data_IF_897703206659
#
_entry.id   IF_897703206659
#
_cell.length_a   1.000
_cell.length_b   1.000
_cell.length_c   1.000
_cell.angle_alpha   90.00
_cell.angle_beta   90.00
_cell.angle_gamma   90.00
#
_symmetry.space_group_name_H-M   'P 1'
#
loop_
_entity.id
_entity.type
_entity.pdbx_description
1 polymer ?
#
# COMPACT_ATOMS: atom_id res chain seq x y z
N UNK A 1 -25.23 -61.32 20.80
CA UNK A 1 -24.19 -60.22 21.00
C UNK A 1 -24.14 -59.48 19.98
N UNK A 2 -24.27 -59.90 18.88
CA UNK A 2 -24.21 -59.80 17.23
C UNK A 2 -25.18 -58.84 17.00
N UNK A 3 -26.35 -59.15 17.26
CA UNK A 3 -27.29 -58.55 16.41
C UNK A 3 -27.46 -56.62 17.00
N UNK A 4 -27.17 -56.64 18.78
CA UNK A 4 -26.63 -55.58 19.49
C UNK A 4 -25.77 -54.35 18.97
N UNK A 5 -24.94 -55.19 18.48
CA UNK A 5 -23.58 -54.65 17.66
C UNK A 5 -23.76 -54.19 16.57
N UNK A 6 -24.63 -54.61 15.93
CA UNK A 6 -25.11 -54.48 14.22
C UNK A 6 -26.43 -52.99 14.30
N UNK A 7 -26.81 -53.27 15.45
CA UNK A 7 -27.75 -51.70 15.12
C UNK A 7 -27.19 -50.93 15.83
N UNK A 8 -25.80 -50.75 17.47
CA UNK A 8 -25.27 -49.77 17.41
C UNK A 8 -24.54 -49.21 16.19
N UNK A 9 -23.84 -50.25 15.31
CA UNK A 9 -22.92 -49.86 13.97
C UNK A 9 -24.26 -49.06 13.12
N UNK A 10 -25.52 -49.04 13.03
CA UNK A 10 -25.70 -48.70 12.29
C UNK A 10 -26.36 -47.28 12.49
N UNK A 11 -27.09 -47.33 13.62
CA UNK A 11 -27.34 -46.30 13.96
C UNK A 11 -26.34 -44.85 14.24
N UNK A 12 -24.46 -45.22 14.33
CA UNK A 12 -23.54 -44.38 14.11
C UNK A 12 -23.48 -44.19 12.73
N UNK A 13 -23.60 -44.80 11.51
CA UNK A 13 -23.48 -44.64 10.54
C UNK A 13 -24.72 -43.69 9.73
N UNK A 14 -25.84 -43.72 10.37
CA UNK A 14 -26.87 -43.02 10.30
C UNK A 14 -26.60 -41.24 10.48
N UNK A 15 -25.54 -41.03 11.46
CA UNK A 15 -25.32 -39.76 12.33
C UNK A 15 -23.65 -39.11 11.70
N UNK A 16 -23.21 -39.81 10.88
CA UNK A 16 -22.60 -38.93 9.84
C UNK A 16 -22.38 -38.15 9.03
N UNK A 17 -23.42 -38.62 8.16
CA UNK A 17 -23.58 -37.98 7.00
C UNK A 17 -23.55 -36.01 6.97
N UNK A 18 -23.71 -35.66 8.21
CA UNK A 18 -23.87 -34.02 8.69
C UNK A 18 -22.56 -33.05 8.40
N UNK A 19 -21.33 -33.98 8.51
CA UNK A 19 -20.30 -33.49 8.11
C UNK A 19 -19.46 -33.37 7.03
N UNK A 20 -20.30 -34.03 5.42
CA UNK A 20 -19.94 -33.74 4.82
C UNK A 20 -20.93 -33.32 3.66
N UNK A 21 -21.81 -32.42 4.14
CA UNK A 21 -22.36 -31.83 3.37
C UNK A 21 -22.92 -30.28 3.50
N UNK A 22 -21.73 -29.75 4.18
CA UNK A 22 -22.01 -28.10 4.10
C UNK A 22 -21.60 -27.96 3.14
N UNK A 23 -22.55 -27.00 1.73
CA UNK A 23 -22.03 -26.84 0.95
C UNK A 23 -20.98 -25.54 1.07
N UNK A 24 -19.64 -25.52 0.31
CA UNK A 24 -18.56 -24.68 0.38
C UNK A 24 -19.25 -23.17 -0.03
N UNK A 25 -19.64 -22.23 0.81
CA UNK A 25 -19.90 -20.97 1.32
C UNK A 25 -18.56 -20.31 0.40
N UNK A 26 -19.54 -19.78 -0.30
CA UNK A 26 -17.94 -18.99 -1.13
C UNK A 26 -17.84 -16.96 -0.66
N UNK A 27 -16.49 -17.35 0.20
CA UNK A 27 -16.31 -16.24 1.12
C UNK A 27 -15.58 -15.12 -0.13
N UNK A 28 -16.41 -14.12 0.02
CA UNK A 28 -16.02 -12.89 -1.03
C UNK A 28 -14.55 -12.61 -0.25
N UNK A 29 -13.37 -13.08 -0.68
CA UNK A 29 -12.10 -12.00 -0.41
C UNK A 29 -11.43 -11.22 -0.62
N UNK A 30 -11.54 -9.99 -0.48
CA UNK A 30 -11.06 -8.76 -1.15
C UNK A 30 -9.56 -8.37 -0.85
N UNK A 31 -8.41 -8.89 -2.29
CA UNK A 31 -6.81 -8.68 -1.93
C UNK A 31 -6.71 -7.36 -2.47
N UNK A 32 -6.15 -6.55 -2.05
CA UNK A 32 -5.62 -5.46 -2.79
C UNK A 32 -4.84 -6.18 -3.98
N UNK A 33 -5.20 -5.44 -5.20
CA UNK A 33 -4.49 -5.84 -6.41
C UNK A 33 -3.14 -4.81 -6.74
N UNK A 34 -1.82 -4.72 -6.79
CA UNK A 34 -1.13 -3.80 -6.92
C UNK A 34 -1.68 -2.90 -8.25
N UNK A 35 -1.73 -1.84 -8.63
CA UNK A 35 -1.65 -1.03 -9.90
C UNK A 35 -0.82 -0.64 -9.84
N UNK A 36 -0.54 -0.13 -11.26
CA UNK A 36 0.48 0.82 -11.86
C UNK A 36 0.17 2.34 -10.89
N UNK A 37 1.04 2.87 -10.38
CA UNK A 37 0.80 4.64 -10.42
C UNK A 37 0.74 5.37 -11.46
N UNK A 38 -0.13 5.92 -11.32
CA UNK A 38 -0.68 7.09 -12.11
C UNK A 38 0.37 8.40 -11.64
N UNK A 39 1.10 8.80 -10.87
CA UNK A 39 1.47 10.41 -10.18
C UNK A 39 3.00 9.99 -10.94
N UNK A 40 2.87 11.69 -11.44
CA UNK A 40 3.76 12.09 -12.58
C UNK A 40 5.13 12.86 -11.15
N UNK A 41 5.71 12.42 -12.07
CA UNK A 41 7.01 13.42 -11.08
C UNK A 41 7.35 14.52 -11.11
N UNK A 42 6.95 15.64 -10.28
CA UNK A 42 6.99 17.10 -10.57
C UNK A 42 8.27 17.77 -10.97
N UNK A 43 8.19 18.87 -11.78
CA UNK A 43 9.05 19.25 -12.65
C UNK A 43 10.57 19.67 -10.97
N UNK A 44 11.87 19.18 -11.25
CA UNK A 44 12.75 20.28 -10.30
C UNK A 44 12.82 21.51 -10.42
N UNK A 45 12.58 22.18 -9.70
CA UNK A 45 12.98 23.59 -9.96
C UNK A 45 13.96 23.93 -9.92
N UNK A 46 14.95 25.23 -10.71
CA UNK A 46 16.50 25.78 -11.01
C UNK A 46 16.43 26.13 -9.36
N UNK A 47 17.69 25.90 -8.60
CA UNK A 47 18.09 25.76 -7.35
C UNK A 47 18.92 27.41 -7.28
N UNK A 48 18.45 28.24 -6.16
CA UNK A 48 19.30 29.36 -6.28
C UNK A 48 20.87 29.13 -6.03
N UNK A 49 21.12 28.17 -5.76
CA UNK A 49 23.03 27.87 -5.79
C UNK A 49 23.66 27.55 -7.08
N UNK A 50 22.63 27.22 -7.95
CA UNK A 50 22.77 26.59 -9.52
C UNK A 50 23.21 27.89 -10.00
N UNK A 51 22.93 28.84 -10.45
CA UNK A 51 23.61 30.21 -10.90
C UNK A 51 24.59 30.83 -10.44
N UNK A 52 25.02 30.46 -8.80
CA UNK A 52 25.97 31.41 -8.22
C UNK A 52 27.11 31.52 -8.63
N UNK A 53 28.00 32.55 -9.81
CA UNK A 53 29.62 33.27 -10.13
C UNK A 53 30.29 32.28 -8.92
N UNK A 54 31.39 32.30 -9.58
CA UNK A 54 32.80 31.83 -8.61
C UNK A 54 33.03 33.17 -8.29
N UNK A 55 33.45 32.68 -6.55
CA UNK A 55 34.12 34.19 -5.95
C UNK A 55 32.72 34.61 -5.18
N UNK A 56 32.03 34.71 -5.19
CA UNK A 56 30.64 34.79 -4.26
C UNK A 56 30.79 35.30 -3.13
N UNK A 57 30.29 36.31 -2.23
CA UNK A 57 30.43 36.56 -0.93
C UNK A 57 30.24 35.03 0.00
N UNK A 58 30.53 35.26 1.12
CA UNK A 58 29.80 34.39 2.06
C UNK A 58 28.97 34.52 2.27
N UNK A 59 28.46 35.95 2.56
CA UNK A 59 26.88 36.04 2.84
C UNK A 59 26.31 36.00 1.34
N UNK A 60 25.89 36.26 0.30
CA UNK A 60 25.74 35.99 -0.79
C UNK A 60 25.62 34.22 -1.02
N UNK A 61 26.04 33.55 -1.05
CA UNK A 61 26.20 32.44 -1.02
C UNK A 61 25.59 31.69 0.24
N UNK A 62 25.58 32.25 1.09
CA UNK A 62 24.67 32.15 2.37
C UNK A 62 22.91 32.45 2.20
N UNK A 63 22.62 33.35 1.80
CA UNK A 63 21.53 34.08 1.43
C UNK A 63 20.70 33.21 0.12
N UNK A 64 21.96 32.22 -0.57
CA UNK A 64 21.19 32.00 -1.88
C UNK A 64 21.08 30.38 -1.28
N UNK A 65 22.00 29.78 -0.45
CA UNK A 65 21.58 28.24 -0.20
C UNK A 65 20.39 28.23 0.91
N UNK A 66 20.14 29.69 1.43
CA UNK A 66 18.52 29.04 2.47
C UNK A 66 17.48 29.25 1.75
N UNK A 67 17.60 30.18 0.81
CA UNK A 67 16.43 30.63 -0.50
C UNK A 67 16.41 28.58 -1.42
N UNK A 68 17.56 28.19 -1.19
CA UNK A 68 17.33 27.14 -1.87
C UNK A 68 16.60 25.45 -0.61
N UNK A 69 16.99 25.72 0.12
CA UNK A 69 16.31 25.00 1.17
C UNK A 69 15.12 25.46 1.23
N UNK A 70 14.33 26.43 1.66
CA UNK A 70 12.95 26.65 1.44
C UNK A 70 12.51 26.09 -0.44
N UNK A 71 13.06 26.39 -1.04
CA UNK A 71 12.61 25.96 -2.52
C UNK A 71 12.61 24.00 -2.43
N UNK A 72 13.76 23.75 -1.64
CA UNK A 72 13.98 21.95 -1.73
C UNK A 72 13.18 21.44 -0.74
N UNK A 73 12.14 21.98 0.65
CA UNK A 73 11.54 21.46 1.24
C UNK A 73 9.79 21.74 0.56
N UNK A 74 9.95 22.97 -0.18
CA UNK A 74 8.57 22.59 -0.80
C UNK A 74 8.59 21.79 -2.17
N UNK A 75 9.86 21.42 -2.84
CA UNK A 75 9.79 20.34 -3.60
C UNK A 75 9.10 19.20 -3.09
N UNK A 76 10.28 18.67 -2.15
CA UNK A 76 9.71 17.06 -1.08
C UNK A 76 8.23 17.27 -0.64
N UNK A 77 7.64 18.46 -0.50
CA UNK A 77 6.31 18.54 -0.23
C UNK A 77 5.40 17.84 -1.31
N UNK A 78 5.98 18.22 -2.57
CA UNK A 78 5.85 18.17 -3.65
C UNK A 78 5.69 16.62 -4.01
N UNK A 79 6.39 15.82 -4.19
CA UNK A 79 7.09 14.68 -4.38
C UNK A 79 5.99 13.31 -3.19
N UNK A 80 6.36 13.72 -1.69
CA UNK A 80 5.12 13.42 -1.04
C UNK A 80 4.24 12.93 -1.47
N UNK A 81 3.47 14.27 -1.93
CA UNK A 81 2.07 14.36 -2.30
C UNK A 81 2.05 13.11 -3.27
N UNK A 82 2.96 13.15 -4.36
CA UNK A 82 2.92 12.36 -5.73
C UNK A 82 2.80 10.65 -4.93
N UNK A 83 4.05 10.66 -4.30
CA UNK A 83 4.36 9.16 -4.04
C UNK A 83 3.20 8.99 -2.99
N UNK A 84 2.24 9.73 -1.63
CA UNK A 84 1.17 9.05 -0.93
C UNK A 84 -0.03 8.99 -2.31
N UNK A 85 -0.18 9.40 -3.54
CA UNK A 85 -1.20 9.03 -4.54
C UNK A 85 -0.96 7.68 -4.71
N UNK A 86 0.01 7.18 -5.05
CA UNK A 86 0.70 5.86 -5.22
C UNK A 86 0.22 5.20 -3.89
N UNK A 87 0.89 5.11 -2.58
CA UNK A 87 0.78 4.01 -1.69
C UNK A 87 0.09 4.00 -0.81
N UNK A 88 -1.30 5.32 -0.71
CA UNK A 88 -2.74 5.09 0.12
C UNK A 88 -3.45 3.81 -1.04
N UNK A 89 -3.61 2.57 -0.37
CA UNK A 89 -4.76 1.42 -0.41
C UNK A 89 -6.27 2.17 -1.32
N UNK A 90 -6.48 1.69 -2.36
CA UNK A 90 -7.74 2.12 -2.92
C UNK A 90 -9.14 1.44 -1.22
N UNK A 91 -9.60 2.43 -1.53
CA UNK A 91 -10.88 1.80 -0.81
C UNK A 91 -11.46 0.47 -1.36
N UNK A 92 -12.01 -0.55 -0.56
CA UNK A 92 -12.85 -1.49 -1.68
C UNK A 92 -14.19 -0.89 -2.16
N UNK A 93 -13.96 -0.97 -3.23
CA UNK A 93 -15.69 -0.77 -4.45
C UNK A 93 -16.69 -1.72 -3.50
#
# INVERSE_FOLDING_TARGET
MTARAIAVALVLLVLLPGCATTPAQLQPVHVAVPVPCQAVVPDRPVMPTESLQLGVTLFGFVTAAQAEIERREGYEQRLLAALLGCVTPAPPR
#
